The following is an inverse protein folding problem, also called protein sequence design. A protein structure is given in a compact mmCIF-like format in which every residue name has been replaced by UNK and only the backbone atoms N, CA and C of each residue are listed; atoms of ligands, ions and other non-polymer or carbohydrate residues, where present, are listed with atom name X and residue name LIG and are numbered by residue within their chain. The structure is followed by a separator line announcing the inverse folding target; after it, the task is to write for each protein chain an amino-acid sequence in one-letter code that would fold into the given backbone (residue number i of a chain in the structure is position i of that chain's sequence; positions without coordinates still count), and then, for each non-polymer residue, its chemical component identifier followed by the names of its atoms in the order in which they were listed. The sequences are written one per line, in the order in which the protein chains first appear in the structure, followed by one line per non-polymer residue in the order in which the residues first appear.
data_IF_878554965494
#
_entry.id   IF_878554965494
#
_cell.length_a   1.000
_cell.length_b   1.000
_cell.length_c   1.000
_cell.angle_alpha   90.00
_cell.angle_beta   90.00
_cell.angle_gamma   90.00
#
_symmetry.space_group_name_H-M   'P 1'
#
loop_
_entity.id
_entity.type
_entity.pdbx_description
1 polymer ?
#
# COMPACT_ATOMS: atom_id res chain seq x y z
N UNK A 1 28.55 -27.46 -18.86
CA UNK A 1 27.17 -27.84 -17.74
C UNK A 1 26.89 -27.08 -17.57
N UNK A 2 25.69 -26.31 -18.02
CA UNK A 2 25.39 -24.52 -17.93
C UNK A 2 23.35 -24.58 -17.23
N UNK A 3 22.85 -25.90 -17.35
CA UNK A 3 21.91 -25.83 -17.10
C UNK A 3 20.62 -25.93 -15.63
N UNK A 4 22.12 -25.90 -14.88
CA UNK A 4 20.86 -26.18 -13.50
C UNK A 4 20.96 -24.97 -13.01
N UNK A 5 21.08 -23.53 -13.22
CA UNK A 5 20.91 -21.98 -12.75
C UNK A 5 19.72 -21.21 -13.05
N UNK A 6 19.63 -21.78 -14.41
CA UNK A 6 18.60 -20.83 -14.90
C UNK A 6 17.23 -21.20 -14.51
N UNK A 7 16.75 -23.15 -14.31
CA UNK A 7 15.79 -23.36 -13.89
C UNK A 7 15.07 -23.28 -12.46
N UNK A 8 16.97 -23.36 -11.77
CA UNK A 8 16.53 -23.00 -10.38
C UNK A 8 15.71 -21.52 -9.88
N UNK A 9 16.20 -20.47 -10.22
CA UNK A 9 16.19 -19.10 -10.44
C UNK A 9 14.46 -18.55 -11.34
N UNK A 10 14.44 -19.36 -12.30
CA UNK A 10 13.16 -19.26 -12.86
C UNK A 10 12.07 -19.86 -11.58
N UNK A 11 12.46 -20.85 -11.06
CA UNK A 11 11.48 -21.50 -9.98
C UNK A 11 11.67 -20.27 -8.34
N UNK A 12 12.51 -19.88 -8.29
CA UNK A 12 12.58 -19.47 -7.31
C UNK A 12 11.66 -17.69 -7.11
N UNK A 13 11.53 -17.27 -8.32
CA UNK A 13 11.12 -15.88 -8.89
C UNK A 13 9.68 -16.50 -8.84
N UNK A 14 9.28 -17.87 -9.85
CA UNK A 14 7.67 -18.00 -9.87
C UNK A 14 7.47 -18.07 -8.59
N UNK A 15 8.38 -19.34 -7.45
CA UNK A 15 7.75 -19.29 -6.37
C UNK A 15 7.26 -18.52 -5.33
N UNK A 16 8.53 -17.22 -5.60
CA UNK A 16 7.74 -15.77 -4.93
C UNK A 16 6.71 -15.17 -5.37
N UNK A 17 6.60 -15.16 -6.76
CA UNK A 17 5.70 -14.90 -7.42
C UNK A 17 4.15 -15.52 -7.08
N UNK A 18 3.88 -16.60 -6.87
CA UNK A 18 3.02 -17.25 -6.49
C UNK A 18 2.94 -17.34 -5.25
N UNK A 19 3.72 -17.28 -3.97
CA UNK A 19 3.26 -16.75 -2.91
C UNK A 19 2.30 -15.56 -2.69
N UNK A 20 3.30 -14.20 -3.36
CA UNK A 20 2.27 -13.13 -3.32
C UNK A 20 1.52 -12.94 -3.95
N UNK A 21 0.90 -13.48 -4.97
CA UNK A 21 -0.42 -13.94 -5.61
C UNK A 21 -0.96 -14.48 -4.49
N UNK A 22 -0.83 -15.34 -4.09
CA UNK A 22 -1.69 -16.20 -2.50
C UNK A 22 -1.87 -15.49 -1.57
N UNK A 23 -1.17 -14.32 -1.38
CA UNK A 23 -1.65 -13.22 -0.01
C UNK A 23 -2.56 -12.64 -0.77
N UNK A 24 -2.65 -11.97 -1.92
CA UNK A 24 -3.33 -10.94 -2.58
C UNK A 24 -4.91 -11.81 -2.59
N UNK A 25 -4.95 -13.22 -3.39
CA UNK A 25 -6.00 -13.95 -3.72
C UNK A 25 -6.55 -13.93 -2.04
N UNK A 26 -5.37 -14.69 -0.44
CA UNK A 26 -6.13 -14.03 0.41
C UNK A 26 -7.27 -12.81 0.96
N UNK A 27 -6.55 -11.66 0.83
CA UNK A 27 -6.88 -10.96 1.08
C UNK A 27 -8.10 -10.23 0.37
N UNK A 28 -8.32 -11.01 -0.86
CA UNK A 28 -9.57 -10.30 -2.16
C UNK A 28 -10.84 -10.87 -1.39
N UNK A 29 -10.29 -12.32 -1.20
CA UNK A 29 -11.68 -13.11 -0.73
C UNK A 29 -12.07 -12.99 0.38
N UNK A 30 -11.33 -12.51 1.59
CA UNK A 30 -12.05 -11.52 2.82
C UNK A 30 -12.96 -10.35 2.44
N UNK A 31 -12.46 -9.78 1.38
CA UNK A 31 -12.91 -8.54 1.11
C UNK A 31 -14.19 -8.90 0.54
N UNK A 32 -14.39 -9.81 -0.72
CA UNK A 32 -15.61 -10.59 -0.97
C UNK A 32 -16.66 -10.76 -0.04
N UNK A 33 -16.20 -11.52 0.88
CA UNK A 33 -16.85 -12.84 2.12
C UNK A 33 -17.47 -11.27 3.19
N UNK A 34 -16.65 -10.34 3.15
CA UNK A 34 -16.94 -9.56 3.89
C UNK A 34 -18.03 -8.29 3.81
N UNK A 35 -17.73 -8.03 2.53
CA UNK A 35 -18.61 -7.03 1.43
C UNK A 35 -20.17 -7.75 1.06
N UNK A 36 -19.73 -9.41 0.97
CA UNK A 36 -21.17 -9.76 0.91
C UNK A 36 -22.19 -10.36 2.48
N UNK A 37 -21.51 -10.38 3.71
CA UNK A 37 -21.62 -10.53 5.19
C UNK A 37 -22.62 -9.23 5.10
N UNK A 38 -22.14 -8.18 5.25
CA UNK A 38 -22.39 -6.82 5.50
C UNK A 38 -23.64 -6.03 5.31
N UNK A 39 -23.15 -6.29 3.56
CA UNK A 39 -24.35 -5.63 2.36
C UNK A 39 -25.49 -6.22 1.70
N UNK A 40 -25.26 -7.83 2.03
CA UNK A 40 -26.00 -8.72 0.86
C UNK A 40 -25.29 -9.62 0.10
N UNK A 41 -25.70 -10.72 -0.44
CA UNK A 41 -24.52 -11.81 -1.81
C UNK A 41 -25.23 -10.69 -2.91
N UNK A 42 -26.08 -10.27 -3.31
CA UNK A 42 -26.35 -9.85 -4.65
C UNK A 42 -25.19 -8.50 -5.07
N UNK A 43 -24.94 -9.45 -6.02
CA UNK A 43 -23.89 -8.24 -6.98
C UNK A 43 -24.28 -7.01 -7.74
N UNK A 44 -26.00 -7.23 -7.79
CA UNK A 44 -26.32 -6.01 -8.77
C UNK A 44 -26.64 -4.75 -7.62
N UNK A 45 -27.27 -5.36 -6.37
CA UNK A 45 -28.15 -4.10 -5.42
C UNK A 45 -26.29 -3.92 -4.67
N UNK A 46 -25.27 -4.65 -4.78
CA UNK A 46 -23.84 -4.30 -3.87
C UNK A 46 -23.00 -3.72 -4.81
N UNK A 47 -22.77 -2.79 -4.57
CA UNK A 47 -21.30 -2.07 -5.22
C UNK A 47 -20.48 -2.36 -4.33
N UNK A 48 -20.14 -2.24 -3.01
CA UNK A 48 -18.64 -3.06 -2.25
C UNK A 48 -18.40 -4.17 -2.75
N UNK A 49 -19.49 -5.26 -3.26
CA UNK A 49 -19.22 -6.54 -3.67
C UNK A 49 -19.10 -6.68 -5.08
N UNK A 50 -19.56 -5.57 -5.85
CA UNK A 50 -18.99 -5.60 -7.38
C UNK A 50 -17.21 -5.22 -7.11
N UNK A 51 -17.18 -4.42 -5.92
CA UNK A 51 -15.82 -3.54 -6.02
C UNK A 51 -14.63 -4.49 -5.60
N UNK A 52 -15.25 -5.38 -4.88
CA UNK A 52 -14.35 -6.49 -4.23
C UNK A 52 -14.20 -7.47 -4.96
N UNK A 53 -15.18 -8.27 -6.01
CA UNK A 53 -15.08 -9.12 -7.08
C UNK A 53 -14.39 -8.63 -7.84
N UNK A 54 -14.30 -7.31 -8.67
CA UNK A 54 -13.73 -6.58 -9.31
C UNK A 54 -11.84 -6.99 -9.31
N UNK A 55 -11.68 -6.20 -7.77
CA UNK A 55 -10.14 -6.45 -7.18
C UNK A 55 -9.85 -8.07 -7.38
N UNK A 56 -10.39 -8.51 -7.17
CA UNK A 56 -10.55 -10.61 -6.55
C UNK A 56 -9.81 -10.66 -8.16
N UNK A 57 -10.89 -10.81 -9.48
CA UNK A 57 -10.86 -10.69 -10.64
C UNK A 57 -9.44 -10.38 -11.08
N UNK A 58 -9.37 -9.13 -10.80
CA UNK A 58 -7.83 -8.12 -11.33
C UNK A 58 -6.58 -9.20 -10.82
N UNK A 59 -6.82 -9.88 -9.62
CA UNK A 59 -5.59 -10.82 -9.13
C UNK A 59 -5.56 -12.04 -9.65
N UNK A 60 -6.30 -12.35 -10.37
CA UNK A 60 -6.99 -13.67 -11.17
C UNK A 60 -7.18 -14.83 -9.87
N UNK A 61 -8.20 -14.41 -9.11
CA UNK A 61 -8.43 -15.51 -8.21
C UNK A 61 -9.80 -16.15 -8.68
N UNK A 62 -9.92 -17.38 -9.31
CA UNK A 62 -10.85 -18.07 -9.88
C UNK A 62 -12.33 -18.22 -8.80
N UNK A 63 -13.19 -18.16 -9.97
CA UNK A 63 -14.85 -17.47 -9.98
C UNK A 63 -15.27 -18.54 -8.83
N UNK A 64 -15.14 -19.60 -9.06
CA UNK A 64 -15.56 -20.85 -8.30
C UNK A 64 -15.06 -20.27 -6.89
N UNK A 65 -13.89 -19.61 -6.52
CA UNK A 65 -13.44 -18.99 -4.97
C UNK A 65 -14.43 -18.17 -4.69
N UNK A 66 -14.30 -17.68 -5.41
CA UNK A 66 -15.29 -15.94 -5.51
C UNK A 66 -16.85 -16.19 -5.24
N UNK A 67 -17.40 -17.04 -6.07
CA UNK A 67 -18.88 -17.54 -5.69
C UNK A 67 -19.26 -18.29 -4.03
N UNK A 68 -18.00 -19.24 -3.99
CA UNK A 68 -17.98 -19.95 -2.81
C UNK A 68 -17.76 -18.97 -0.92
N UNK A 69 -16.96 -18.00 -1.41
CA UNK A 69 -17.06 -16.87 -0.48
C UNK A 69 -18.32 -16.09 -0.05
N UNK A 70 -18.85 -15.31 -1.31
CA UNK A 70 -19.98 -15.08 -1.71
C UNK A 70 -21.20 -15.87 -0.95
N UNK A 71 -21.25 -16.99 -1.42
CA UNK A 71 -22.29 -18.20 -0.41
C UNK A 71 -21.86 -18.52 0.97
N UNK A 72 -20.48 -18.45 1.19
CA UNK A 72 -20.36 -18.78 2.68
C UNK A 72 -20.26 -17.62 3.60
N UNK A 73 -20.47 -16.56 3.08
CA UNK A 73 -21.16 -15.17 3.74
C UNK A 73 -22.42 -15.22 4.33
N UNK A 74 -23.27 -16.05 3.27
CA UNK A 74 -24.43 -15.41 3.76
C UNK A 74 -25.04 -17.35 4.60
N UNK A 75 -24.23 -17.86 4.94
CA UNK A 75 -24.61 -19.63 5.45
C UNK A 75 -24.87 -19.38 6.90
N UNK A 76 -25.91 -19.74 7.36
CA UNK A 76 -26.41 -19.29 8.55
C UNK A 76 -25.66 -20.13 9.84
N UNK A 77 -24.46 -21.24 9.31
CA UNK A 77 -24.09 -22.25 10.38
C UNK A 77 -22.44 -21.62 10.12
N UNK A 78 -22.04 -20.72 9.20
CA UNK A 78 -21.12 -19.90 9.27
C UNK A 78 -20.51 -18.99 10.51
N UNK A 79 -19.72 -19.58 11.13
CA UNK A 79 -19.40 -18.96 12.72
C UNK A 79 -17.96 -17.85 12.24
N UNK A 80 -17.42 -17.59 11.11
CA UNK A 80 -16.33 -16.93 10.63
C UNK A 80 -17.07 -15.84 10.88
N UNK A 81 -16.58 -14.98 12.01
CA UNK A 81 -16.63 -13.70 12.05
C UNK A 81 -15.40 -12.62 12.05
N UNK A 82 -14.94 -12.22 10.92
CA UNK A 82 -13.77 -11.11 10.46
C UNK A 82 -14.19 -10.11 11.58
N UNK A 83 -14.01 -9.22 12.42
CA UNK A 83 -13.34 -7.55 12.41
C UNK A 83 -12.77 -7.07 11.98
N UNK A 84 -12.81 -5.87 11.44
CA UNK A 84 -11.91 -4.58 11.81
C UNK A 84 -11.35 -4.06 12.47
N UNK A 85 -10.12 -4.04 12.97
CA UNK A 85 -8.71 -4.06 13.91
C UNK A 85 -7.63 -2.74 13.69
N UNK A 86 -7.44 -1.79 14.53
CA UNK A 86 -6.95 -0.82 14.00
C UNK A 86 -5.39 -1.27 15.44
N UNK A 87 -4.54 -1.19 15.07
CA UNK A 87 -3.26 -1.20 15.14
C UNK A 87 -2.52 -0.16 15.63
N UNK A 88 -2.13 0.48 16.23
CA UNK A 88 -1.17 2.17 16.51
C UNK A 88 0.50 1.21 17.12
N UNK A 89 1.42 2.26 16.62
CA UNK A 89 2.79 2.65 16.82
C UNK A 89 3.61 3.19 16.16
N UNK A 90 4.60 3.07 17.13
CA UNK A 90 6.15 3.89 16.50
C UNK A 90 6.82 2.70 15.58
N UNK A 91 7.54 3.29 13.98
CA UNK A 91 9.04 2.60 13.88
C UNK A 91 9.91 3.17 14.54
N UNK A 92 11.09 2.84 13.86
CA UNK A 92 12.44 3.78 13.60
C UNK A 92 12.07 5.25 13.53
N UNK A 93 13.20 5.84 14.26
CA UNK A 93 12.89 7.38 13.67
C UNK A 93 11.70 7.90 14.25
N UNK A 94 10.73 7.53 15.41
CA UNK A 94 9.62 8.18 16.00
C UNK A 94 8.55 8.02 14.71
N UNK A 95 8.67 7.33 13.72
CA UNK A 95 7.62 7.54 12.73
C UNK A 95 6.21 6.94 13.24
N UNK A 96 5.16 7.36 13.09
CA UNK A 96 4.15 6.70 13.65
C UNK A 96 3.34 6.39 12.34
N UNK A 97 2.54 5.12 12.72
CA UNK A 97 2.06 3.60 11.90
C UNK A 97 0.83 3.53 12.39
N UNK A 98 0.16 3.65 11.71
CA UNK A 98 -1.74 3.16 11.82
C UNK A 98 -1.85 2.01 10.66
N UNK A 99 -1.78 0.64 11.32
CA UNK A 99 -2.02 -0.75 10.85
C UNK A 99 -3.22 -1.11 10.91
N UNK A 100 -4.48 -0.86 9.91
CA UNK A 100 -5.79 -1.53 9.74
C UNK A 100 -5.45 -2.98 9.29
N UNK A 101 -6.45 -4.06 10.49
CA UNK A 101 -6.47 -5.24 9.62
C UNK A 101 -7.75 -6.49 9.92
N UNK A 102 -8.35 -6.83 9.20
CA UNK A 102 -9.24 -7.49 9.39
C UNK A 102 -9.04 -8.82 9.72
N UNK A 103 -9.63 -9.36 11.08
CA UNK A 103 -8.89 -10.74 11.37
C UNK A 103 -10.32 -11.64 12.38
N UNK A 104 -10.12 -12.69 11.96
CA UNK A 104 -11.14 -13.51 13.08
C UNK A 104 -10.08 -13.82 13.95
N UNK A 105 -8.98 -13.33 15.03
CA UNK A 105 -8.48 -14.13 15.95
C UNK A 105 -7.68 -12.62 16.15
N UNK A 106 -7.83 -11.68 17.20
CA UNK A 106 -7.84 -10.60 17.42
C UNK A 106 -5.91 -10.47 18.14
N UNK A 107 -6.03 -12.03 19.16
CA UNK A 107 -4.33 -12.09 20.06
C UNK A 107 -3.78 -12.23 19.28
N UNK A 108 -3.90 -13.18 17.89
CA UNK A 108 -3.12 -14.08 16.99
C UNK A 108 -2.26 -12.90 16.13
N UNK A 109 -3.11 -12.04 15.58
CA UNK A 109 -2.66 -10.70 14.81
C UNK A 109 -2.41 -10.18 15.73
N UNK A 110 -2.49 -9.09 16.79
CA UNK A 110 -1.45 -8.62 17.74
C UNK A 110 -0.63 -8.86 18.21
N UNK A 111 -0.39 -10.04 17.95
CA UNK A 111 0.91 -10.51 18.57
C UNK A 111 1.84 -10.81 17.16
N UNK A 112 1.45 -10.96 16.01
CA UNK A 112 2.58 -10.72 14.94
C UNK A 112 2.21 -9.76 14.60
N UNK A 113 1.30 -8.52 14.33
CA UNK A 113 1.97 -7.24 14.38
C UNK A 113 2.72 -6.34 15.31
N UNK A 114 3.17 -6.85 16.55
CA UNK A 114 4.04 -6.25 17.64
C UNK A 114 5.77 -7.27 17.53
N UNK A 115 5.25 -8.67 16.98
CA UNK A 115 7.19 -9.04 16.23
C UNK A 115 7.07 -8.37 14.87
N UNK A 116 6.47 -8.05 14.23
CA UNK A 116 6.93 -7.21 13.06
C UNK A 116 7.43 -5.72 13.82
N UNK A 117 6.70 -5.04 14.75
CA UNK A 117 7.24 -3.89 15.09
C UNK A 117 8.78 -4.28 15.89
N UNK A 118 8.47 -4.96 16.58
CA UNK A 118 9.88 -5.02 17.20
C UNK A 118 11.43 -5.73 16.07
N UNK A 119 10.78 -6.41 15.61
CA UNK A 119 11.49 -7.01 14.00
C UNK A 119 12.72 -5.89 13.79
N UNK A 120 11.35 -4.97 13.19
CA UNK A 120 12.20 -3.40 12.74
C UNK A 120 12.33 -2.36 13.89
N UNK A 121 13.28 -2.61 15.07
CA UNK A 121 13.23 -1.37 15.72
C UNK A 121 12.04 -0.48 16.48
N UNK A 122 10.88 -0.94 16.55
CA UNK A 122 9.50 0.01 16.39
C UNK A 122 8.86 -0.44 17.88
N UNK A 123 7.68 -0.50 18.13
CA UNK A 123 6.99 -0.44 18.83
C UNK A 123 5.45 -0.39 19.01
N UNK A 124 4.48 -1.16 18.82
CA UNK A 124 2.82 -1.33 18.69
C UNK A 124 2.93 -1.21 20.28
N UNK A 125 2.28 0.41 19.81
CA UNK A 125 1.46 1.54 21.06
C UNK A 125 -0.47 0.65 21.42
N UNK A 126 -0.70 1.50 22.45
CA UNK A 126 -2.20 1.16 22.49
C UNK A 126 -2.55 2.16 21.99
N UNK A 127 -4.36 1.81 21.79
CA UNK A 127 -5.06 2.60 21.39
C UNK A 127 -5.12 3.80 21.69
N UNK A 128 -5.05 5.19 20.54
CA UNK A 128 -5.01 6.50 20.97
C UNK A 128 -3.57 6.58 20.90
N UNK A 129 -2.37 6.18 20.78
CA UNK A 129 -0.90 6.48 20.57
C UNK A 129 -0.65 7.40 19.55
N UNK A 130 -1.14 7.14 18.29
CA UNK A 130 -0.75 7.70 17.02
C UNK A 130 -2.43 8.23 16.66
N UNK A 131 -2.92 7.46 16.66
CA UNK A 131 -4.34 8.16 15.58
C UNK A 131 -4.90 9.71 15.68
N UNK A 132 -4.10 10.32 16.69
CA UNK A 132 -4.39 11.85 16.88
C UNK A 132 -3.86 12.43 15.68
N UNK A 133 -2.80 11.73 14.89
CA UNK A 133 -1.95 12.60 14.23
C UNK A 133 -2.02 12.07 12.90
N UNK A 134 -3.52 11.64 12.49
CA UNK A 134 -4.53 10.96 10.97
C UNK A 134 -5.55 11.42 11.23
N UNK A 135 -6.01 12.18 10.15
CA UNK A 135 -7.28 12.10 9.76
C UNK A 135 -7.89 10.69 9.12
N UNK A 136 -9.31 10.33 9.34
CA UNK A 136 -9.86 9.05 9.30
C UNK A 136 -11.11 9.69 7.75
N UNK A 137 -10.89 9.62 6.52
CA UNK A 137 -11.85 9.87 5.54
C UNK A 137 -11.85 8.56 4.90
N UNK A 138 -13.00 8.77 4.28
CA UNK A 138 -13.82 8.21 3.22
C UNK A 138 -13.08 8.73 1.91
N UNK A 139 -12.82 7.99 1.07
CA UNK A 139 -11.96 8.03 0.04
C UNK A 139 -12.36 7.33 -0.98
N UNK A 140 -12.75 7.85 -2.45
CA UNK A 140 -13.42 7.47 -3.76
C UNK A 140 -12.04 7.58 -4.35
N UNK A 141 -11.98 6.74 -5.50
CA UNK A 141 -11.47 7.46 -6.25
C UNK A 141 -12.12 7.13 -7.82
N UNK A 142 -11.39 7.64 -8.95
CA UNK A 142 -12.31 7.86 -10.42
C UNK A 142 -10.96 7.53 -11.44
N UNK A 143 -10.94 6.86 -12.33
CA UNK A 143 -9.79 6.95 -12.87
C UNK A 143 -10.55 7.23 -14.44
N UNK A 144 -9.82 8.30 -15.25
CA UNK A 144 -11.13 8.95 -16.62
C UNK A 144 -12.20 9.13 -16.65
N UNK A 145 -12.33 10.13 -15.35
CA UNK A 145 -13.68 10.80 -15.33
C UNK A 145 -13.08 12.42 -15.57
N UNK A 146 -13.97 13.44 -16.08
CA UNK A 146 -14.16 14.74 -15.98
C UNK A 146 -14.24 14.99 -14.61
N UNK A 147 -13.00 15.86 -14.81
CA UNK A 147 -12.71 16.23 -13.20
C UNK A 147 -13.88 17.76 -12.67
N UNK A 148 -13.82 18.30 -13.55
CA UNK A 148 -14.92 19.10 -13.43
C UNK A 148 -16.65 18.90 -12.92
N UNK A 149 -17.15 17.74 -13.85
CA UNK A 149 -18.40 16.95 -13.57
C UNK A 149 -18.20 16.41 -11.97
N UNK A 150 -16.69 15.82 -12.16
CA UNK A 150 -16.75 15.02 -11.04
C UNK A 150 -16.60 16.00 -9.51
N UNK A 151 -16.15 17.13 -9.34
CA UNK A 151 -15.61 18.39 -8.30
C UNK A 151 -17.57 18.33 -8.16
N UNK A 152 -18.44 19.02 -8.84
CA UNK A 152 -19.98 19.73 -8.66
C UNK A 152 -20.72 18.50 -8.33
N UNK A 153 -20.52 17.26 -8.97
CA UNK A 153 -21.08 16.13 -8.18
C UNK A 153 -21.09 15.54 -6.67
N UNK A 154 -19.41 15.67 -6.06
CA UNK A 154 -18.94 14.99 -5.47
C UNK A 154 -19.45 16.43 -4.16
N UNK A 155 -19.56 17.67 -4.25
CA UNK A 155 -19.84 18.95 -3.49
C UNK A 155 -21.20 18.78 -3.16
N UNK A 156 -22.35 18.34 -4.24
CA UNK A 156 -23.35 18.42 -4.24
C UNK A 156 -23.97 17.40 -3.24
N UNK A 157 -22.70 16.62 -3.07
CA UNK A 157 -23.13 15.04 -2.06
C UNK A 157 -22.25 15.26 -0.53
N UNK A 158 -22.25 16.17 -0.29
CA UNK A 158 -21.09 16.18 0.83
C UNK A 158 -19.46 15.77 1.03
N UNK A 159 -19.10 16.06 -0.18
CA UNK A 159 -17.49 15.41 -0.16
C UNK A 159 -16.85 16.76 0.75
N UNK A 160 -16.05 16.10 1.01
CA UNK A 160 -15.16 17.23 2.11
C UNK A 160 -13.84 17.89 1.40
N UNK A 161 -13.44 17.26 -0.04
CA UNK A 161 -12.64 17.67 -0.55
C UNK A 161 -12.68 16.55 -2.17
N UNK A 162 -11.98 17.25 -3.15
CA UNK A 162 -12.08 16.46 -4.24
C UNK A 162 -10.48 16.97 -4.97
N UNK A 163 -9.66 15.81 -5.02
CA UNK A 163 -8.06 15.91 -5.56
C UNK A 163 -7.92 15.69 -6.83
N UNK A 164 -7.70 16.46 -7.73
CA UNK A 164 -6.66 15.72 -8.96
C UNK A 164 -5.86 15.39 -8.81
N UNK A 165 -5.13 14.20 -9.06
CA UNK A 165 -3.48 13.77 -9.18
C UNK A 165 -3.83 13.39 -10.80
N UNK A 166 -1.93 12.45 -10.84
CA UNK A 166 -1.78 12.37 -12.32
C UNK A 166 -2.54 11.54 -13.12
N UNK A 167 -2.95 10.54 -12.56
CA UNK A 167 -4.08 9.11 -12.59
C UNK A 167 -4.77 9.01 -12.78
N UNK A 168 -5.76 9.61 -11.62
CA UNK A 168 -6.71 9.64 -10.49
C UNK A 168 -7.51 10.79 -10.16
N UNK A 169 -8.84 10.96 -9.88
CA UNK A 169 -8.97 11.98 -9.34
C UNK A 169 -9.63 11.34 -7.50
N UNK A 170 -9.32 11.61 -6.79
CA UNK A 170 -9.97 11.59 -5.19
C UNK A 170 -10.86 11.82 -4.97
N UNK A 171 -12.30 11.55 -4.18
CA UNK A 171 -13.19 12.55 -3.59
C UNK A 171 -13.01 11.96 -2.35
N UNK A 172 -12.67 13.02 -1.30
CA UNK A 172 -12.69 12.81 0.37
C UNK A 172 -14.20 13.23 0.25
N UNK A 173 -14.44 12.13 1.76
CA UNK A 173 -15.56 12.62 2.55
C UNK A 173 -15.24 12.62 4.22
N UNK A 174 -16.47 12.56 4.82
CA UNK A 174 -17.08 11.89 6.07
C UNK A 174 -16.54 10.72 6.32
N UNK A 175 -15.50 9.75 6.67
CA UNK A 175 -16.05 8.10 7.02
C UNK A 175 -17.25 7.99 7.18
N UNK A 176 -18.38 8.50 7.88
CA UNK A 176 -19.88 7.79 8.23
C UNK A 176 -20.48 8.41 6.96
N UNK A 177 -19.89 9.00 6.01
CA UNK A 177 -20.70 9.50 4.81
C UNK A 177 -20.60 9.05 3.57
N UNK A 178 -19.24 8.20 3.58
CA UNK A 178 -18.74 7.10 2.52
C UNK A 178 -19.76 6.72 1.58
N UNK A 179 -20.39 5.72 2.76
CA UNK A 179 -21.38 5.16 2.02
C UNK A 179 -23.10 5.85 1.06
N UNK A 180 -22.89 7.43 1.13
CA UNK A 180 -23.83 8.18 0.76
C UNK A 180 -23.16 8.60 -0.78
N UNK A 181 -22.08 8.92 -0.33
CA UNK A 181 -21.34 10.04 -1.17
C UNK A 181 -20.82 9.13 -2.75
N UNK A 182 -20.32 7.95 -1.99
CA UNK A 182 -20.32 6.43 -3.43
C UNK A 182 -21.62 5.98 -3.74
N UNK A 183 -22.87 6.34 -3.22
CA UNK A 183 -23.68 5.79 -3.93
C UNK A 183 -24.46 6.75 -4.97
N UNK A 184 -23.95 7.86 -5.08
CA UNK A 184 -24.67 9.27 -5.15
C UNK A 184 -23.38 9.37 -5.98
N UNK A 185 -22.21 9.10 -6.35
CA UNK A 185 -21.17 9.47 -7.28
C UNK A 185 -21.15 8.06 -8.76
N UNK A 186 -21.77 7.06 -7.73
CA UNK A 186 -21.90 5.84 -8.64
C UNK A 186 -22.82 5.70 -9.31
N UNK A 187 -23.60 6.56 -9.41
CA UNK A 187 -24.93 6.88 -9.85
C UNK A 187 -24.65 7.82 -11.39
N UNK A 188 -23.86 8.24 -11.41
CA UNK A 188 -23.46 9.35 -12.64
C UNK A 188 -21.84 8.76 -13.38
N UNK A 189 -21.25 8.01 -12.35
CA UNK A 189 -20.01 7.79 -13.22
C UNK A 189 -19.40 5.99 -13.19
N UNK A 190 -20.70 5.48 -12.38
CA UNK A 190 -20.53 4.12 -12.22
C UNK A 190 -19.55 3.35 -11.01
N UNK A 191 -19.24 2.30 -11.44
CA UNK A 191 -18.55 1.84 -10.35
C UNK A 191 -17.00 2.51 -10.12
N UNK A 192 -16.57 3.02 -8.61
CA UNK A 192 -15.35 3.46 -8.64
C UNK A 192 -14.19 2.74 -8.80
N UNK A 193 -12.87 3.39 -9.03
CA UNK A 193 -11.76 2.40 -9.16
C UNK A 193 -11.48 1.55 -8.05
N UNK A 194 -11.35 2.59 -6.89
CA UNK A 194 -10.77 2.53 -5.58
C UNK A 194 -11.89 2.76 -4.13
N UNK A 195 -12.72 2.42 -3.23
CA UNK A 195 -13.57 2.64 -2.41
C UNK A 195 -13.09 2.54 -0.92
N UNK A 196 -13.17 3.23 0.10
CA UNK A 196 -12.80 2.42 1.60
C UNK A 196 -12.21 3.62 2.54
N UNK A 197 -12.04 3.53 3.28
CA UNK A 197 -11.67 4.00 4.77
C UNK A 197 -9.94 4.55 4.67
N UNK A 198 -9.57 5.61 4.55
CA UNK A 198 -8.14 6.12 4.59
C UNK A 198 -7.97 6.55 6.06
N UNK A 199 -6.46 6.49 6.52
CA UNK A 199 -5.94 6.98 7.34
C UNK A 199 -4.95 8.00 6.89
N UNK A 200 -5.39 9.49 6.76
CA UNK A 200 -4.35 10.58 6.29
C UNK A 200 -3.66 11.03 7.52
N UNK A 201 -2.15 11.50 6.97
CA UNK A 201 -1.68 11.69 7.88
C UNK A 201 -1.85 13.61 8.15
N UNK A 202 -2.19 13.71 9.13
CA UNK A 202 -2.52 15.70 9.43
C UNK A 202 -1.00 16.21 9.67
N UNK A 203 -0.19 15.55 10.48
CA UNK A 203 0.58 15.81 11.34
C UNK A 203 2.36 15.36 10.59
N UNK A 204 3.12 15.97 10.20
CA UNK A 204 4.33 15.51 9.32
C UNK A 204 5.58 15.68 10.32
N UNK A 205 6.39 14.50 11.15
CA UNK A 205 7.34 14.70 12.04
C UNK A 205 8.72 14.88 10.76
N UNK A 206 9.49 14.99 11.15
CA UNK A 206 10.88 15.49 10.18
C UNK A 206 11.87 13.86 10.77
N UNK A 207 12.12 13.11 10.41
CA UNK A 207 12.99 11.76 10.55
C UNK A 207 14.66 12.67 10.66
N UNK A 208 15.21 12.29 11.97
CA UNK A 208 16.43 12.78 12.50
C UNK A 208 17.42 12.19 11.75
N UNK A 209 18.46 12.97 11.52
CA UNK A 209 19.27 12.97 10.35
C UNK A 209 20.54 11.30 10.74
N UNK A 210 20.68 10.99 11.90
CA UNK A 210 21.00 9.49 12.13
C UNK A 210 20.68 8.43 11.19
N UNK A 211 19.16 8.63 10.56
CA UNK A 211 18.67 7.73 9.56
C UNK A 211 19.56 7.85 8.05
N UNK A 212 20.67 9.01 7.65
CA UNK A 212 20.95 9.57 6.94
C UNK A 212 21.20 8.57 5.71
N UNK A 213 21.78 7.23 5.82
CA UNK A 213 22.03 6.41 5.09
C UNK A 213 20.39 6.17 4.06
N UNK A 214 20.25 6.70 3.04
CA UNK A 214 19.33 6.46 1.90
C UNK A 214 19.79 5.58 0.74
N UNK A 215 18.95 4.60 0.39
CA UNK A 215 18.98 4.11 -0.85
C UNK A 215 17.77 4.42 -1.53
N UNK A 216 17.73 5.04 -2.59
CA UNK A 216 16.55 5.61 -3.24
C UNK A 216 16.80 4.73 -4.87
N UNK A 217 15.74 3.94 -5.51
CA UNK A 217 15.76 3.45 -6.69
C UNK A 217 15.49 5.10 -7.93
N UNK A 218 16.76 5.60 -8.39
CA UNK A 218 16.20 6.75 -8.61
C UNK A 218 16.43 7.40 -10.07
N UNK A 219 16.42 6.18 -11.23
CA UNK A 219 16.50 6.39 -12.07
C UNK A 219 15.04 6.57 -13.15
N UNK A 220 13.77 6.01 -12.45
CA UNK A 220 12.18 6.24 -13.00
C UNK A 220 11.89 7.72 -12.35
N UNK A 221 10.90 8.38 -12.63
CA UNK A 221 10.35 9.37 -12.48
C UNK A 221 9.67 9.24 -11.24
N UNK A 222 9.44 9.18 -10.09
CA UNK A 222 9.19 8.72 -8.69
C UNK A 222 10.65 9.16 -8.18
N UNK A 223 11.65 8.26 -8.71
CA UNK A 223 13.15 7.90 -7.88
C UNK A 223 13.58 9.46 -7.87
N UNK A 224 13.19 9.89 -9.43
CA UNK A 224 14.19 11.52 -9.34
C UNK A 224 13.40 12.17 -8.84
N UNK A 225 12.22 12.22 -8.22
CA UNK A 225 11.16 12.94 -7.60
C UNK A 225 11.48 13.14 -6.26
N UNK A 226 11.47 12.11 -5.99
CA UNK A 226 12.51 11.56 -4.24
C UNK A 226 13.90 12.20 -4.04
N UNK A 227 14.69 11.92 -4.83
CA UNK A 227 15.97 12.86 -5.02
C UNK A 227 15.65 14.56 -4.90
N UNK A 228 15.01 15.09 -5.95
CA UNK A 228 14.79 16.52 -5.80
C UNK A 228 14.05 16.68 -4.10
N UNK A 229 12.90 16.17 -3.59
CA UNK A 229 12.68 16.26 -2.18
C UNK A 229 13.83 16.20 -1.49
N UNK A 230 14.35 15.34 -1.35
CA UNK A 230 15.51 14.82 -0.45
C UNK A 230 17.22 15.99 -0.56
N UNK A 231 16.84 16.48 -1.96
CA UNK A 231 17.70 17.97 -1.86
C UNK A 231 17.54 18.36 -1.36
N UNK A 232 15.96 19.44 -2.14
CA UNK A 232 15.26 20.29 -1.12
C UNK A 232 15.49 20.42 0.03
N UNK A 233 15.23 19.47 0.84
CA UNK A 233 15.85 19.33 2.87
C UNK A 233 16.54 19.30 2.93
N UNK A 234 18.08 19.36 1.96
CA UNK A 234 19.28 19.66 2.57
C UNK A 234 19.95 18.14 3.44
N UNK A 235 19.38 17.25 2.78
CA UNK A 235 19.86 16.33 3.03
C UNK A 235 21.48 15.87 2.49
N UNK A 236 22.61 15.47 2.88
CA UNK A 236 23.86 15.50 2.54
C UNK A 236 24.08 14.21 1.18
N UNK A 237 24.60 14.91 -0.27
CA UNK A 237 24.37 13.83 -0.98
C UNK A 237 25.55 13.04 -0.86
N UNK A 238 26.36 12.74 0.52
CA UNK A 238 27.23 10.98 0.34
C UNK A 238 26.40 10.07 1.27
N UNK A 239 24.86 10.55 1.75
CA UNK A 239 24.16 9.86 2.38
C UNK A 239 23.22 9.34 2.02
N UNK A 240 23.20 9.75 0.63
CA UNK A 240 22.13 9.16 -0.70
C UNK A 240 22.38 8.34 -1.82
N UNK A 241 22.03 7.14 -1.61
CA UNK A 241 22.57 6.20 -3.04
C UNK A 241 21.60 6.04 -3.84
N UNK A 242 21.79 6.18 -5.18
CA UNK A 242 21.08 6.46 -6.40
C UNK A 242 21.46 4.46 -6.92
N UNK A 243 20.31 3.92 -6.67
CA UNK A 243 20.51 2.39 -7.09
C UNK A 243 19.66 2.15 -7.94
N UNK A 244 19.75 1.19 -9.07
CA UNK A 244 18.73 1.21 -10.29
C UNK A 244 18.96 -0.58 -10.79
N UNK A 245 18.53 -0.82 -11.83
CA UNK A 245 18.22 -2.01 -11.97
C UNK A 245 20.14 -2.37 -12.97
N UNK A 246 20.56 -3.83 -13.36
CA UNK A 246 21.66 -3.98 -14.04
C UNK A 246 22.02 -3.06 -15.01
N UNK A 247 21.04 -2.85 -15.89
CA UNK A 247 20.53 -2.07 -17.17
C UNK A 247 20.72 -0.73 -17.33
N UNK A 248 19.85 -0.24 -15.75
CA UNK A 248 19.85 1.06 -15.42
C UNK A 248 21.25 2.02 -14.78
N UNK A 249 22.72 1.40 -14.36
CA UNK A 249 23.60 1.75 -13.32
C UNK A 249 24.22 2.54 -14.40
N UNK A 250 25.22 3.31 -13.40
CA UNK A 250 25.56 4.55 -14.73
C UNK A 250 25.27 5.78 -14.79
N UNK A 251 23.77 5.86 -14.65
CA UNK A 251 22.82 7.04 -15.40
C UNK A 251 23.07 8.30 -14.11
N UNK A 252 23.36 9.40 -14.35
CA UNK A 252 23.43 10.62 -13.94
C UNK A 252 21.88 10.61 -13.30
N UNK A 253 21.81 11.54 -11.82
CA UNK A 253 20.79 11.44 -11.33
C UNK A 253 20.59 12.61 -10.88
N UNK A 254 19.85 14.06 -10.90
CA UNK A 254 20.29 15.04 -10.26
C UNK A 254 19.47 15.26 -8.76
N UNK A 255 20.45 15.76 -8.46
CA UNK A 255 20.42 16.21 -6.74
C UNK A 255 20.70 17.16 -6.45
N UNK A 256 19.73 18.54 -6.28
CA UNK A 256 19.98 19.92 -6.37
C UNK A 256 20.98 20.37 -7.56
N UNK A 257 21.56 21.09 -7.27
CA UNK A 257 22.99 21.31 -8.12
C UNK A 257 23.94 20.20 -8.51
N UNK A 258 23.83 19.40 -7.61
CA UNK A 258 24.52 17.95 -7.66
C UNK A 258 23.87 16.51 -8.49
N UNK A 259 25.01 15.63 -8.52
CA UNK A 259 24.78 14.50 -9.47
C UNK A 259 25.11 13.70 -8.51
N UNK A 260 24.23 12.01 -8.23
CA UNK A 260 23.60 10.88 -8.21
C UNK A 260 24.29 9.97 -9.69
N UNK A 261 25.34 9.28 -9.13
CA UNK A 261 25.26 7.91 -10.47
C UNK A 261 24.97 6.68 -9.92
N UNK A 262 23.92 6.30 -10.54
CA UNK A 262 23.02 5.14 -10.29
C UNK A 262 24.20 3.86 -10.12
N UNK A 263 23.89 3.08 -8.88
CA UNK A 263 25.14 1.89 -8.66
C UNK A 263 23.70 0.51 -9.35
N UNK A 264 24.40 -0.71 -9.65
CA UNK A 264 23.15 -1.66 -9.52
C UNK A 264 22.81 -2.26 -8.56
N UNK A 265 21.67 -2.46 -8.35
CA UNK A 265 21.07 -2.70 -7.24
C UNK A 265 21.70 -4.62 -6.48
N UNK A 266 22.13 -5.53 -7.53
CA UNK A 266 22.50 -6.39 -7.71
C UNK A 266 24.06 -6.70 -6.72
N UNK A 267 24.67 -5.26 -6.88
CA UNK A 267 26.24 -5.32 -6.55
C UNK A 267 26.46 -4.39 -5.30
N UNK A 268 25.06 -3.78 -4.40
CA UNK A 268 25.04 -2.95 -3.65
C UNK A 268 24.76 -3.59 -2.47
N UNK A 269 25.83 -3.37 -1.04
CA UNK A 269 25.17 -4.37 0.08
C UNK A 269 24.71 -3.07 1.17
N UNK A 270 23.23 -3.92 1.57
CA UNK A 270 22.69 -2.98 2.60
C UNK A 270 22.51 -3.34 3.74
N UNK A 271 24.03 -3.19 4.51
CA UNK A 271 24.18 -3.66 5.97
C UNK A 271 24.27 -2.65 6.65
N UNK A 272 24.38 -1.04 6.06
CA UNK A 272 24.97 0.07 6.68
C UNK A 272 23.16 1.03 6.39
N UNK A 273 22.40 0.89 5.51
CA UNK A 273 21.35 1.49 5.36
C UNK A 273 20.21 1.43 6.12
N UNK A 274 20.23 3.26 6.48
CA UNK A 274 19.00 3.46 7.24
C UNK A 274 17.32 3.04 7.09
N UNK A 275 17.30 3.54 5.74
CA UNK A 275 16.31 3.75 5.30
C UNK A 275 16.38 3.36 3.52
N UNK A 276 15.12 2.52 2.77
CA UNK A 276 15.91 2.68 1.54
C UNK A 276 14.11 3.03 0.47
N UNK A 277 14.39 3.73 0.24
CA UNK A 277 12.73 4.38 -0.75
C UNK A 277 13.16 3.99 -2.02
N UNK A 278 11.73 3.00 -2.27
CA UNK A 278 11.33 1.87 -3.77
C UNK A 278 10.63 2.13 -4.34
N UNK A 279 10.81 3.15 -5.32
CA UNK A 279 9.99 3.96 -6.73
C UNK A 279 10.41 2.26 -7.54
N UNK A 280 9.28 1.41 -7.19
CA UNK A 280 9.77 0.50 -8.34
C UNK A 280 8.11 -0.84 -8.22
N UNK A 281 8.25 -1.10 -9.70
CA UNK A 281 7.54 -2.58 -9.83
C UNK A 281 7.44 -3.50 -8.62
N UNK A 282 6.21 -4.44 -8.44
CA UNK A 282 6.52 -5.27 -7.62
C UNK A 282 7.70 -6.37 -7.55
N UNK A 283 8.62 -6.57 -8.59
CA UNK A 283 9.60 -7.71 -8.72
C UNK A 283 10.38 -6.90 -8.06
N UNK A 284 11.48 -5.95 -7.60
CA UNK A 284 12.25 -5.28 -6.82
C UNK A 284 12.35 -5.15 -5.26
N UNK A 285 11.01 -4.64 -5.06
CA UNK A 285 10.42 -4.99 -3.41
C UNK A 285 10.76 -6.07 -3.15
N UNK A 286 10.14 -6.95 -3.98
CA UNK A 286 9.99 -8.45 -4.02
C UNK A 286 11.03 -9.13 -4.03
N UNK A 287 12.47 -9.06 -4.54
CA UNK A 287 13.86 -9.58 -4.32
C UNK A 287 14.95 -8.95 -3.46
N UNK A 288 14.66 -7.64 -3.15
CA UNK A 288 15.44 -6.48 -1.88
C UNK A 288 14.61 -6.61 -1.32
N UNK A 289 13.40 -5.88 -1.54
CA UNK A 289 12.68 -5.05 0.01
C UNK A 289 12.88 -6.14 1.09
N UNK A 290 12.67 -7.69 1.03
CA UNK A 290 12.71 -8.47 2.19
C UNK A 290 13.64 -8.43 2.95
N UNK A 291 14.98 -8.82 2.00
CA UNK A 291 16.60 -9.24 2.67
C UNK A 291 17.09 -7.62 2.91
N UNK A 292 16.48 -6.35 2.59
CA UNK A 292 16.82 -5.61 3.29
C UNK A 292 16.50 -4.74 4.38
N UNK A 293 15.28 -5.46 4.22
CA UNK A 293 13.97 -5.29 5.63
C UNK A 293 14.86 -5.97 6.89
N UNK A 294 15.56 -7.16 5.94
CA UNK A 294 15.75 -8.11 7.36
C UNK A 294 17.05 -7.75 8.06
N UNK A 295 17.85 -7.03 7.42
CA UNK A 295 18.99 -6.16 7.51
C UNK A 295 18.77 -5.21 8.85
N UNK A 296 17.57 -4.75 9.37
CA UNK A 296 17.03 -3.75 9.86
C UNK A 296 16.81 -2.38 9.18
N UNK A 297 16.90 -1.96 7.82
CA UNK A 297 16.62 -1.13 7.12
C UNK A 297 15.23 -0.67 6.82
N UNK A 298 14.72 0.39 6.99
CA UNK A 298 13.09 0.84 6.83
C UNK A 298 13.01 0.68 5.37
N UNK A 299 12.30 -0.30 4.37
CA UNK A 299 11.90 0.04 3.26
C UNK A 299 11.05 0.12 2.83
#
# INVERSE_FOLDING_TARGET
MAGHSKYANIKHRKALQDSKRTKYFTKTIKNVFVAAKLYGPDILSNPSLRLAISKAKYYNVPKDKIERAIKNATEESNTENYSDIVYEGYGPGGVAFVVTALTDNKNRTASEVRSVFSKFHGNLGVDGSVSHMFDVVGCIKYKNVDFDKLFESAIDNDAIDVVKLDDFCEVLCNQKDLSKVRNALCDVFGDPDECGIEWRPNIFSEVSEEVADSVVRATGSIGREVCKVLSERNININDVVAISSDSGAGKKISFGDEVLISKKISDYGFNEISVAIFATKASVVENFGVDIAQLGCVV
#
